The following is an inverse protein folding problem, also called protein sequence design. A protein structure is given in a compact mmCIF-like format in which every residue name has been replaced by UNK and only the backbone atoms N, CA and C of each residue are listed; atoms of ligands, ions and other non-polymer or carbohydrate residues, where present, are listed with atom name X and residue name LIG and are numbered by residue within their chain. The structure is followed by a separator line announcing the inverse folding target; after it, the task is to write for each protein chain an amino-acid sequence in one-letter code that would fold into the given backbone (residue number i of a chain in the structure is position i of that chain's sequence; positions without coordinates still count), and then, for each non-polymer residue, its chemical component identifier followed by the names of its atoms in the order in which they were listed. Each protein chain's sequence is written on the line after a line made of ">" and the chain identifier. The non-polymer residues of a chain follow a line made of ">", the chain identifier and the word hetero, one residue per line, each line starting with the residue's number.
data_IF_145476603627
#
_entry.id   IF_145476603627
#
_cell.length_a   1.000
_cell.length_b   1.000
_cell.length_c   1.000
_cell.angle_alpha   90.00
_cell.angle_beta   90.00
_cell.angle_gamma   90.00
#
_symmetry.space_group_name_H-M   'P 1'
#
loop_
_entity.id
_entity.type
_entity.pdbx_description
1 polymer ?
#
# COMPACT_ATOMS: atom_id res chain seq x y z
N UNK A 1 71.55 -15.00 65.07
CA UNK A 1 70.74 -15.82 64.71
C UNK A 1 69.51 -15.25 64.00
N UNK A 2 69.81 -14.46 62.75
CA UNK A 2 68.44 -13.49 61.70
C UNK A 2 67.98 -14.52 61.02
N UNK A 3 66.70 -14.69 61.07
CA UNK A 3 66.07 -15.35 60.39
C UNK A 3 65.21 -14.41 59.17
N UNK A 4 65.87 -14.58 57.41
CA UNK A 4 65.20 -13.39 57.13
C UNK A 4 63.89 -14.39 56.49
N UNK A 5 62.72 -13.68 56.92
CA UNK A 5 61.30 -13.74 55.89
C UNK A 5 61.32 -13.22 54.38
N UNK A 6 61.54 -14.56 53.42
CA UNK A 6 61.08 -13.90 52.12
C UNK A 6 59.34 -13.57 52.09
N UNK A 7 59.34 -12.79 51.40
CA UNK A 7 57.88 -12.73 51.18
C UNK A 7 57.47 -13.09 49.90
N UNK A 8 56.19 -14.27 49.63
CA UNK A 8 55.80 -14.81 48.78
C UNK A 8 54.77 -14.35 48.17
N UNK A 9 55.08 -14.11 46.82
CA UNK A 9 54.59 -13.02 45.39
C UNK A 9 53.18 -13.86 45.05
N UNK A 10 51.96 -13.41 45.30
CA UNK A 10 50.93 -13.63 45.00
C UNK A 10 50.40 -13.19 43.34
N UNK A 11 50.76 -14.21 42.26
CA UNK A 11 50.58 -13.52 41.08
C UNK A 11 48.99 -13.45 41.11
N UNK A 12 48.50 -12.72 40.88
CA UNK A 12 47.05 -12.69 40.50
C UNK A 12 46.88 -12.89 38.78
N UNK A 13 46.61 -13.73 38.31
CA UNK A 13 46.27 -14.01 36.64
C UNK A 13 44.77 -13.38 37.15
N UNK A 14 44.53 -12.14 36.05
CA UNK A 14 43.28 -11.91 35.72
C UNK A 14 42.83 -12.43 34.28
N UNK A 15 42.07 -13.89 34.42
CA UNK A 15 41.24 -14.72 33.56
C UNK A 15 40.49 -14.04 32.84
N UNK A 16 40.97 -12.81 31.96
CA UNK A 16 39.99 -12.70 31.00
C UNK A 16 38.92 -13.06 30.28
N UNK A 17 37.80 -13.32 30.62
CA UNK A 17 36.65 -14.57 29.97
C UNK A 17 36.39 -13.77 28.71
N UNK A 18 36.71 -14.22 27.40
CA UNK A 18 36.13 -13.40 26.37
C UNK A 18 34.30 -13.61 26.58
N UNK A 19 34.14 -12.39 27.09
CA UNK A 19 32.65 -12.39 26.83
C UNK A 19 31.94 -12.84 25.16
N UNK A 20 31.49 -13.66 24.95
CA UNK A 20 30.73 -13.97 23.68
C UNK A 20 29.81 -13.06 23.81
N UNK A 21 29.83 -12.42 23.14
CA UNK A 21 28.47 -11.77 22.26
C UNK A 21 27.66 -12.55 21.43
N UNK A 22 26.75 -13.57 22.44
CA UNK A 22 26.28 -14.25 21.85
C UNK A 22 24.55 -13.22 21.10
N UNK A 23 25.08 -12.74 19.53
CA UNK A 23 24.26 -12.11 18.91
C UNK A 23 22.64 -12.71 19.55
N UNK A 24 22.26 -11.68 19.83
CA UNK A 24 20.18 -12.17 20.30
C UNK A 24 19.94 -12.40 19.36
N UNK A 25 19.73 -14.06 18.63
CA UNK A 25 18.90 -13.98 16.96
C UNK A 25 17.46 -13.31 17.31
N UNK A 26 17.17 -12.00 16.39
CA UNK A 26 16.08 -11.57 16.52
C UNK A 26 14.68 -12.34 16.17
N UNK A 27 13.85 -12.39 17.17
CA UNK A 27 12.44 -13.45 16.90
C UNK A 27 11.55 -13.10 15.60
N UNK A 28 11.63 -13.48 13.98
CA UNK A 28 11.51 -12.69 13.17
C UNK A 28 9.68 -13.26 13.32
N UNK A 29 8.83 -11.83 13.03
CA UNK A 29 7.49 -12.06 13.18
C UNK A 29 6.68 -13.14 12.10
N UNK A 30 7.85 -13.47 10.88
CA UNK A 30 7.49 -14.11 10.13
C UNK A 30 8.28 -15.09 9.46
N UNK A 31 8.44 -16.54 9.23
CA UNK A 31 9.48 -17.59 8.84
C UNK A 31 9.65 -17.00 7.56
N UNK A 32 11.10 -17.45 6.82
CA UNK A 32 11.32 -17.27 5.77
C UNK A 32 10.87 -18.55 5.09
N UNK A 33 9.77 -18.17 3.77
CA UNK A 33 9.22 -19.46 3.12
C UNK A 33 9.53 -18.39 1.61
N UNK A 34 10.68 -18.90 0.98
CA UNK A 34 10.52 -17.97 -0.03
C UNK A 34 9.14 -17.98 -1.46
N UNK A 35 8.59 -17.48 -2.40
CA UNK A 35 7.68 -17.03 -3.31
C UNK A 35 8.07 -17.93 -4.12
N UNK A 36 7.56 -19.03 -4.97
CA UNK A 36 7.70 -19.84 -5.99
C UNK A 36 7.53 -18.96 -7.17
N UNK A 37 8.59 -19.53 -7.76
CA UNK A 37 8.70 -18.68 -9.23
C UNK A 37 7.55 -17.89 -10.18
N UNK A 38 6.46 -19.16 -10.17
CA UNK A 38 5.31 -19.10 -11.22
C UNK A 38 4.56 -18.06 -10.91
N UNK A 39 4.40 -18.14 -8.99
CA UNK A 39 3.47 -17.26 -8.46
C UNK A 39 4.26 -15.67 -8.12
N UNK A 40 5.75 -15.55 -8.26
CA UNK A 40 6.28 -13.98 -8.62
C UNK A 40 5.69 -13.53 -10.16
N UNK A 41 6.38 -14.45 -11.29
CA UNK A 41 5.47 -14.19 -12.66
C UNK A 41 3.99 -13.78 -12.25
N UNK A 42 2.91 -14.77 -11.83
CA UNK A 42 1.18 -13.54 -11.42
C UNK A 42 1.00 -12.72 -10.66
N UNK A 43 2.12 -12.43 -10.07
CA UNK A 43 2.26 -11.14 -9.14
C UNK A 43 2.47 -9.96 -10.01
N UNK A 44 3.42 -10.32 -10.72
CA UNK A 44 4.39 -8.87 -10.92
C UNK A 44 3.13 -8.85 -12.50
N UNK A 45 2.93 -9.45 -12.74
CA UNK A 45 1.75 -9.42 -14.26
C UNK A 45 0.65 -8.74 -13.12
N UNK A 46 0.09 -9.34 -12.56
CA UNK A 46 -0.99 -8.69 -11.67
C UNK A 46 -0.71 -7.20 -11.54
N UNK A 47 0.19 -7.42 -10.99
CA UNK A 47 0.44 -5.57 -10.61
C UNK A 47 0.70 -4.98 -11.54
N UNK A 48 0.55 -5.40 -12.90
CA UNK A 48 1.31 -4.70 -14.14
C UNK A 48 2.32 -3.62 -14.02
N UNK A 49 3.64 -4.40 -13.78
CA UNK A 49 4.69 -3.41 -13.64
C UNK A 49 5.07 -2.94 -15.01
N UNK A 50 5.41 -1.93 -15.27
CA UNK A 50 6.47 -1.39 -16.27
C UNK A 50 7.64 -0.33 -15.69
N UNK A 51 8.47 -0.23 -16.88
CA UNK A 51 9.87 0.36 -16.99
C UNK A 51 9.75 1.41 -15.78
N UNK A 52 8.39 2.40 -15.59
CA UNK A 52 8.82 3.43 -14.55
C UNK A 52 8.34 3.37 -13.45
N UNK A 53 8.13 2.03 -13.21
CA UNK A 53 7.90 1.66 -11.88
C UNK A 53 8.60 1.55 -10.55
N UNK A 54 8.81 2.18 -9.35
CA UNK A 54 9.26 2.09 -8.32
C UNK A 54 8.90 0.64 -7.27
N UNK A 55 9.29 -0.47 -7.48
CA UNK A 55 9.20 -1.52 -6.55
C UNK A 55 9.63 -1.88 -5.43
N UNK A 56 8.56 -1.66 -4.51
CA UNK A 56 9.03 -2.00 -3.09
C UNK A 56 8.71 -3.29 -2.66
N UNK A 57 9.59 -4.30 -1.95
CA UNK A 57 9.61 -5.30 -1.56
C UNK A 57 9.42 -5.30 0.24
N UNK A 58 8.43 -5.74 0.84
CA UNK A 58 8.57 -5.85 2.38
C UNK A 58 8.69 -7.48 3.44
N UNK A 59 9.61 -7.60 3.37
CA UNK A 59 9.96 -8.84 3.98
C UNK A 59 10.72 -9.74 2.74
N UNK A 60 11.61 -8.89 1.75
CA UNK A 60 11.96 -9.54 0.78
C UNK A 60 12.78 -10.74 0.13
N UNK A 61 13.13 -11.30 1.37
CA UNK A 61 14.08 -12.39 1.48
C UNK A 61 15.23 -11.97 0.66
N UNK A 62 15.49 -13.09 -0.49
CA UNK A 62 16.24 -13.16 -1.57
C UNK A 62 16.28 -12.35 -2.89
N UNK A 63 15.71 -11.45 -2.52
CA UNK A 63 14.62 -10.29 -3.59
C UNK A 63 14.41 -10.92 -4.84
N UNK A 64 13.49 -11.89 -4.70
CA UNK A 64 13.32 -12.61 -5.87
C UNK A 64 12.24 -11.43 -6.73
N UNK A 65 11.50 -11.05 -6.28
CA UNK A 65 10.58 -10.06 -6.62
C UNK A 65 10.78 -8.67 -7.19
N UNK A 66 11.77 -8.02 -6.31
CA UNK A 66 12.22 -7.15 -6.57
C UNK A 66 13.28 -7.01 -8.03
N UNK A 67 13.99 -8.26 -8.07
CA UNK A 67 15.04 -8.40 -8.96
C UNK A 67 14.30 -8.93 -10.68
N UNK A 68 13.40 -9.61 -9.86
CA UNK A 68 12.32 -10.47 -11.50
C UNK A 68 11.34 -8.83 -11.91
N UNK A 69 11.39 -7.66 -11.18
CA UNK A 69 10.66 -6.60 -11.17
C UNK A 69 11.58 -5.99 -12.74
N UNK A 70 13.04 -5.59 -12.07
CA UNK A 70 14.01 -5.41 -12.64
C UNK A 70 14.26 -6.17 -14.19
N UNK A 71 14.70 -7.33 -14.04
CA UNK A 71 14.91 -8.26 -15.25
C UNK A 71 13.83 -8.02 -16.52
N UNK A 72 12.81 -8.80 -15.72
CA UNK A 72 11.78 -8.51 -17.09
C UNK A 72 11.40 -7.12 -17.85
N UNK A 73 10.93 -6.14 -16.76
CA UNK A 73 10.15 -4.72 -16.97
C UNK A 73 11.56 -3.73 -17.18
N UNK A 74 12.29 -3.85 -16.41
CA UNK A 74 13.46 -2.69 -16.27
C UNK A 74 12.59 -1.52 -15.28
N UNK A 75 12.02 -1.97 -14.23
CA UNK A 75 11.67 -1.40 -13.10
C UNK A 75 12.81 -1.08 -11.93
N UNK A 76 12.61 -0.03 -11.46
CA UNK A 76 13.36 0.28 -10.41
C UNK A 76 12.99 -0.62 -9.11
N UNK A 77 13.54 -1.12 -8.52
CA UNK A 77 13.62 -1.75 -6.95
C UNK A 77 13.93 -1.50 -5.49
N UNK A 78 13.32 -1.60 -4.51
CA UNK A 78 13.69 -1.71 -2.76
C UNK A 78 13.17 -2.82 -2.30
N UNK A 79 14.41 -3.58 -1.89
CA UNK A 79 13.51 -4.60 -0.95
C UNK A 79 13.92 -4.18 0.45
N UNK A 80 13.31 -4.81 1.81
CA UNK A 80 13.48 -4.64 2.86
C UNK A 80 12.93 -5.81 3.71
N UNK A 81 14.16 -6.40 4.75
CA UNK A 81 14.25 -7.67 5.28
C UNK A 81 15.05 -7.24 6.86
N UNK A 82 14.57 -7.64 7.71
CA UNK A 82 15.22 -7.66 8.98
C UNK A 82 16.55 -8.69 9.04
N UNK A 83 16.58 -9.49 8.00
CA UNK A 83 17.53 -10.58 8.53
C UNK A 83 18.99 -10.35 7.24
N UNK A 84 19.79 -9.89 8.07
CA UNK A 84 21.02 -9.85 7.42
C UNK A 84 21.29 -10.41 6.00
N UNK A 85 21.43 -11.93 6.71
CA UNK A 85 21.98 -13.25 5.69
C UNK A 85 21.11 -13.05 4.33
N UNK A 86 19.21 -12.84 4.49
CA UNK A 86 18.56 -12.52 3.52
C UNK A 86 19.21 -11.22 2.27
N UNK A 87 19.16 -10.00 3.48
CA UNK A 87 20.05 -8.76 2.45
C UNK A 87 21.47 -9.36 1.73
N UNK A 88 21.84 -9.90 2.50
CA UNK A 88 23.23 -10.40 1.50
C UNK A 88 23.47 -11.37 0.64
N UNK A 89 22.12 -12.26 0.50
CA UNK A 89 21.72 -13.04 -0.96
C UNK A 89 21.37 -12.25 -1.54
N UNK A 90 20.08 -11.03 -1.30
CA UNK A 90 19.61 -10.45 -2.17
C UNK A 90 20.55 -9.72 -3.16
N UNK A 91 21.73 -9.37 -2.58
CA UNK A 91 22.64 -8.71 -2.79
C UNK A 91 23.29 -8.92 -3.82
N UNK A 92 23.69 -10.41 -3.55
CA UNK A 92 24.49 -11.61 -4.75
C UNK A 92 24.00 -11.98 -5.68
N UNK A 93 22.28 -12.00 -5.28
CA UNK A 93 21.34 -12.72 -6.36
C UNK A 93 21.51 -11.24 -7.21
N UNK A 94 21.26 -10.00 -7.18
CA UNK A 94 20.96 -8.70 -7.96
C UNK A 94 22.10 -8.69 -9.03
N UNK A 95 23.83 -9.44 -8.07
CA UNK A 95 24.67 -8.94 -9.13
C UNK A 95 24.80 -10.22 -10.01
N UNK A 96 24.34 -11.37 -9.70
CA UNK A 96 23.97 -12.73 -10.89
C UNK A 96 23.36 -12.26 -11.66
N UNK A 97 22.32 -11.69 -11.36
CA UNK A 97 20.60 -11.13 -12.15
C UNK A 97 21.27 -10.13 -13.40
N UNK A 98 22.14 -9.58 -13.01
CA UNK A 98 22.95 -8.08 -13.57
C UNK A 98 21.83 -6.92 -13.26
N UNK A 99 21.40 -6.56 -12.45
CA UNK A 99 20.50 -5.64 -12.15
C UNK A 99 20.68 -4.90 -10.74
N UNK A 100 22.02 -4.70 -10.36
CA UNK A 100 22.68 -3.80 -9.34
C UNK A 100 22.09 -2.52 -9.64
N UNK A 101 22.35 -2.38 -10.79
CA UNK A 101 22.10 -0.60 -10.78
C UNK A 101 20.60 0.05 -10.68
N UNK A 102 19.47 -1.23 -10.96
CA UNK A 102 17.94 -1.05 -10.43
C UNK A 102 17.54 -0.91 -9.31
N UNK A 103 17.97 -2.09 -8.39
CA UNK A 103 17.53 -2.59 -7.37
C UNK A 103 18.60 -2.49 -6.12
N UNK A 104 17.77 -2.08 -4.72
CA UNK A 104 18.86 -1.74 -3.69
C UNK A 104 18.06 -2.56 -2.46
N UNK A 105 18.66 -3.15 -1.73
CA UNK A 105 18.14 -3.91 -0.49
C UNK A 105 18.83 -3.53 0.96
N UNK A 106 18.15 -3.36 1.96
CA UNK A 106 18.48 -2.32 3.15
C UNK A 106 17.73 -3.28 4.15
N UNK A 107 18.73 -3.98 5.28
CA UNK A 107 18.53 -4.63 6.58
C UNK A 107 17.52 -3.21 7.39
N UNK A 108 16.13 -3.74 7.25
CA UNK A 108 15.24 -2.89 7.95
C UNK A 108 13.97 -3.25 8.44
N UNK A 109 13.60 -3.19 9.32
CA UNK A 109 11.94 -3.64 9.87
C UNK A 109 11.09 -2.83 9.02
N UNK A 110 10.51 -3.58 8.31
CA UNK A 110 9.44 -3.11 7.48
C UNK A 110 8.23 -2.10 8.13
N UNK A 111 7.75 -2.10 9.33
CA UNK A 111 7.17 -0.95 10.03
C UNK A 111 7.52 0.39 10.15
N UNK A 112 9.23 0.34 9.90
CA UNK A 112 9.77 1.67 10.61
C UNK A 112 10.48 1.77 8.92
N UNK A 113 10.47 1.08 7.63
CA UNK A 113 10.61 1.20 6.66
C UNK A 113 9.84 2.58 6.16
N UNK A 114 10.48 3.77 5.07
CA UNK A 114 10.13 4.71 4.63
C UNK A 114 9.83 4.42 3.39
N UNK A 115 8.43 4.11 2.35
CA UNK A 115 7.74 3.50 1.40
C UNK A 115 7.08 4.54 0.31
N UNK A 116 6.66 5.60 0.65
CA UNK A 116 5.82 6.90 0.27
C UNK A 116 6.19 6.92 -1.00
N UNK A 117 7.43 6.64 -1.93
CA UNK A 117 7.66 6.99 -3.05
C UNK A 117 7.24 5.35 -4.06
N UNK A 118 6.70 4.42 -3.68
CA UNK A 118 6.40 3.48 -4.14
C UNK A 118 5.32 3.52 -5.29
N UNK A 119 5.62 3.18 -6.01
CA UNK A 119 4.40 3.09 -7.49
C UNK A 119 3.50 1.14 -7.45
N UNK A 120 4.41 0.76 -7.38
CA UNK A 120 4.14 -0.89 -6.44
C UNK A 120 4.64 -1.36 -5.29
N UNK A 121 3.41 -2.32 -4.55
CA UNK A 121 4.43 -2.83 -3.33
C UNK A 121 3.86 -4.27 -3.20
N UNK A 122 5.07 -5.39 -2.99
CA UNK A 122 5.14 -6.60 -3.16
C UNK A 122 4.57 -7.31 -1.55
N UNK A 123 4.09 -7.74 -1.28
CA UNK A 123 4.34 -8.71 -0.16
C UNK A 123 3.87 -10.27 0.14
N UNK A 124 4.59 -10.85 0.94
CA UNK A 124 4.54 -12.34 1.07
C UNK A 124 4.24 -12.51 2.83
N UNK A 125 3.61 -11.86 3.67
CA UNK A 125 3.68 -12.09 5.35
C UNK A 125 2.45 -12.10 5.65
N UNK A 126 2.25 -12.67 6.59
CA UNK A 126 0.99 -13.17 7.46
C UNK A 126 -0.08 -11.97 7.37
N UNK A 127 -1.23 -12.52 7.45
CA UNK A 127 -2.15 -11.63 7.30
C UNK A 127 -2.23 -11.00 9.09
N UNK A 128 -2.02 -11.31 10.02
CA UNK A 128 -1.90 -10.04 11.02
C UNK A 128 -0.78 -8.76 10.95
N UNK A 129 0.16 -9.10 9.70
CA UNK A 129 1.27 -8.49 9.59
C UNK A 129 0.82 -7.28 8.94
N UNK A 130 -0.16 -7.91 7.86
CA UNK A 130 -0.59 -7.10 6.59
C UNK A 130 -1.55 -6.10 7.34
N UNK A 131 -2.30 -6.65 8.38
CA UNK A 131 -3.18 -5.59 8.95
C UNK A 131 -2.67 -4.85 10.03
N UNK A 132 -1.19 -4.92 10.76
CA UNK A 132 -0.54 -3.83 10.85
C UNK A 132 0.06 -2.62 10.04
N UNK A 133 0.33 -3.53 9.43
CA UNK A 133 0.68 -2.52 8.31
C UNK A 133 -0.16 -1.15 7.25
N UNK A 134 -1.64 -2.01 7.11
CA UNK A 134 -2.43 -1.48 6.41
C UNK A 134 -2.80 0.30 7.04
N UNK A 135 -2.73 0.69 8.33
CA UNK A 135 -2.95 1.99 7.96
C UNK A 135 -1.72 3.15 8.23
N UNK A 136 -0.52 2.34 7.87
CA UNK A 136 0.60 3.18 7.58
C UNK A 136 0.63 2.85 5.82
N UNK A 137 0.49 2.11 5.30
CA UNK A 137 0.10 1.98 3.66
C UNK A 137 -0.55 3.02 3.08
N UNK A 138 -2.11 2.64 3.28
CA UNK A 138 -3.38 3.95 3.65
C UNK A 138 -2.52 4.93 3.75
N UNK A 139 -2.01 5.62 4.84
CA UNK A 139 -1.45 7.07 5.12
C UNK A 139 -0.60 7.60 4.31
N UNK A 140 0.48 6.90 3.88
CA UNK A 140 1.55 6.87 3.03
C UNK A 140 1.63 7.02 1.57
N UNK A 141 1.10 5.97 1.57
CA UNK A 141 0.91 5.42 -0.24
C UNK A 141 -0.28 6.50 -1.02
N UNK A 142 0.67 6.64 -2.01
CA UNK A 142 -0.38 7.78 -2.77
C UNK A 142 -1.28 6.87 -3.50
N UNK A 143 -2.36 7.53 -3.86
CA UNK A 143 -3.73 7.46 -4.27
C UNK A 143 -2.87 6.59 -5.68
N UNK A 144 -3.43 5.40 -6.51
CA UNK A 144 -3.40 4.87 -7.65
C UNK A 144 -1.56 3.88 -7.04
N UNK A 145 -1.17 3.96 -5.97
CA UNK A 145 -0.44 3.03 -5.42
C UNK A 145 -0.82 1.60 -5.98
N UNK A 146 0.09 0.55 -6.37
CA UNK A 146 -0.53 -1.17 -6.51
C UNK A 146 -0.31 -1.47 -5.49
N UNK A 147 -0.84 -2.46 -4.70
CA UNK A 147 -0.77 -3.51 -3.80
C UNK A 147 -0.72 -4.91 -3.83
N UNK A 148 0.07 -5.97 -4.44
CA UNK A 148 0.17 -7.27 -4.67
C UNK A 148 0.56 -8.18 -3.29
N UNK A 149 -0.41 -8.98 -2.96
CA UNK A 149 0.51 -10.12 -1.69
C UNK A 149 0.11 -11.60 -2.28
N UNK A 150 1.06 -12.42 -1.61
CA UNK A 150 0.76 -13.73 -1.33
C UNK A 150 0.16 -14.13 -0.94
N UNK A 151 -1.09 -14.84 -0.75
CA UNK A 151 -1.60 -16.09 -0.42
C UNK A 151 -2.73 -15.22 0.96
N UNK A 152 -2.14 -13.88 1.43
CA UNK A 152 -2.09 -13.32 2.69
C UNK A 152 -2.97 -11.82 2.54
N UNK A 153 -4.50 -12.09 3.08
CA UNK A 153 -5.44 -10.89 2.27
C UNK A 153 -4.93 -9.65 3.55
N UNK A 154 -5.59 -8.75 3.07
CA UNK A 154 -6.15 -7.19 4.21
C UNK A 154 -7.25 -7.24 5.19
N UNK A 155 -7.59 -8.69 5.35
CA UNK A 155 -8.87 -8.43 6.05
C UNK A 155 -10.22 -7.91 6.05
N UNK A 156 -11.20 -6.86 6.14
CA UNK A 156 -11.81 -6.58 5.30
C UNK A 156 -11.79 -5.60 4.06
N UNK A 157 -10.53 -5.08 4.23
CA UNK A 157 -9.78 -3.92 2.83
C UNK A 157 -9.74 -5.41 1.63
N UNK A 158 -11.15 -5.90 0.73
CA UNK A 158 -11.49 -6.69 -0.27
C UNK A 158 -10.11 -6.11 -1.21
N UNK A 159 -9.99 -7.45 -2.21
CA UNK A 159 -9.00 -6.74 -3.18
C UNK A 159 -9.69 -6.62 -4.46
N UNK A 160 -9.18 -5.41 -5.16
CA UNK A 160 -10.22 -5.62 -6.54
C UNK A 160 -9.92 -6.25 -7.83
N UNK A 161 -8.70 -7.05 -7.39
CA UNK A 161 -8.24 -8.45 -8.34
C UNK A 161 -7.64 -9.54 -7.26
N UNK A 162 -8.31 -10.67 -7.73
CA UNK A 162 -7.43 -11.95 -7.37
C UNK A 162 -7.10 -13.19 -8.60
N UNK A 163 -5.95 -13.97 -8.26
CA UNK A 163 -5.95 -14.45 -9.35
C UNK A 163 -5.45 -15.81 -8.63
N UNK A 164 -5.49 -17.17 -9.22
CA UNK A 164 -4.75 -18.42 -8.27
C UNK A 164 -4.06 -19.06 -9.33
N UNK A 165 -2.57 -19.04 -8.66
CA UNK A 165 -1.83 -20.26 -9.40
C UNK A 165 -1.39 -21.67 -8.71
N UNK A 166 -1.44 -22.67 -9.36
CA UNK A 166 -1.35 -24.10 -8.98
C UNK A 166 0.57 -24.37 -8.89
N UNK A 167 0.89 -24.68 -8.10
CA UNK A 167 2.89 -24.96 -8.36
C UNK A 167 2.66 -26.33 -7.25
N UNK A 168 2.93 -27.30 -8.09
CA UNK A 168 3.14 -28.83 -7.36
C UNK A 168 2.35 -29.17 -6.32
N UNK A 169 0.95 -29.24 -7.21
CA UNK A 169 -0.47 -29.64 -6.83
C UNK A 169 -0.94 -28.28 -5.59
N UNK A 170 -0.08 -27.71 -5.43
CA UNK A 170 -0.51 -26.48 -3.95
C UNK A 170 -1.06 -25.42 -4.98
N UNK A 171 -2.38 -24.70 -4.35
CA UNK A 171 -3.00 -23.49 -4.62
C UNK A 171 -2.32 -22.23 -3.88
N UNK A 172 -2.53 -21.48 -5.02
CA UNK A 172 -1.32 -20.20 -4.68
C UNK A 172 -2.36 -18.63 -4.60
N UNK A 173 -2.65 -18.23 -3.59
CA UNK A 173 -3.54 -16.89 -4.20
C UNK A 173 -2.75 -15.74 -4.27
N UNK A 174 -2.63 -15.08 -5.37
CA UNK A 174 -2.56 -13.69 -5.75
C UNK A 174 -3.87 -12.75 -5.35
N UNK A 175 -3.10 -11.53 -4.52
CA UNK A 175 -4.72 -10.55 -4.47
C UNK A 175 -3.62 -9.27 -4.61
N UNK A 176 -4.72 -8.29 -5.10
CA UNK A 176 -3.91 -7.20 -5.58
C UNK A 176 -5.28 -6.07 -4.86
N UNK A 177 -4.60 -4.86 -4.79
CA UNK A 177 -5.33 -3.70 -4.26
C UNK A 177 -4.89 -2.61 -5.07
N UNK A 178 -5.51 -1.38 -5.28
CA UNK A 178 -4.92 -0.07 -5.54
C UNK A 178 -5.27 0.89 -4.60
N UNK A 179 -4.44 1.37 -4.06
CA UNK A 179 -4.37 2.57 -2.64
C UNK A 179 -5.81 3.73 -3.25
N UNK A 180 -6.63 3.83 -2.92
CA UNK A 180 -8.01 4.60 -3.19
C UNK A 180 -7.58 5.99 -2.40
N UNK A 181 -7.95 7.11 -3.41
CA UNK A 181 -8.35 8.77 -2.91
C UNK A 181 -8.92 8.77 -1.58
N UNK A 182 -8.60 9.36 -0.30
CA UNK A 182 -9.86 9.26 0.39
C UNK A 182 -11.11 10.84 -0.12
N UNK A 183 -11.93 10.52 -0.50
CA UNK A 183 -12.98 11.40 -1.18
C UNK A 183 -14.33 11.41 -0.02
N UNK A 184 -14.18 10.63 1.43
CA UNK A 184 -15.21 11.02 2.87
C UNK A 184 -15.18 12.87 2.76
N UNK A 185 -16.31 12.76 3.07
CA UNK A 185 -16.69 14.17 3.44
C UNK A 185 -17.94 15.08 2.62
N UNK A 186 -17.40 16.00 2.76
CA UNK A 186 -18.85 16.70 1.65
C UNK A 186 -17.90 17.80 0.69
N UNK A 187 -18.70 17.55 -0.49
CA UNK A 187 -18.08 18.25 -1.32
C UNK A 187 -18.76 19.65 -2.29
N UNK A 188 -18.75 20.46 -2.93
CA UNK A 188 -19.30 20.95 -3.58
C UNK A 188 -18.71 21.73 -4.96
N UNK A 189 -19.69 21.91 -5.90
CA UNK A 189 -19.42 22.27 -7.17
C UNK A 189 -20.28 23.79 -7.94
N UNK A 190 -20.28 24.27 -8.99
CA UNK A 190 -20.68 24.45 -9.99
C UNK A 190 -20.72 24.23 -11.74
N UNK A 191 -21.99 23.86 -12.06
CA UNK A 191 -21.73 23.61 -13.56
C UNK A 191 -22.82 24.08 -13.97
N UNK A 192 -21.96 23.90 -15.67
CA UNK A 192 -23.05 24.90 -16.74
C UNK A 192 -23.49 26.47 -17.00
N UNK A 193 -23.87 26.99 -17.74
CA UNK A 193 -24.87 28.11 -17.74
C UNK A 193 -26.27 28.11 -18.46
N UNK A 194 -27.16 28.52 -17.44
CA UNK A 194 -27.23 29.05 -16.15
C UNK A 194 -26.22 27.93 -15.23
N UNK A 195 -25.77 28.82 -14.14
CA UNK A 195 -25.38 28.06 -12.94
C UNK A 195 -25.71 26.88 -12.37
N UNK A 196 -25.60 25.81 -12.03
CA UNK A 196 -26.22 24.70 -11.13
C UNK A 196 -25.27 24.24 -9.83
N UNK A 197 -25.59 24.37 -8.76
CA UNK A 197 -24.86 23.84 -8.14
C UNK A 197 -25.12 22.33 -7.42
N UNK A 198 -23.88 21.89 -7.06
CA UNK A 198 -23.94 20.25 -7.06
C UNK A 198 -22.97 19.97 -6.01
N UNK A 199 -24.18 19.17 -4.89
CA UNK A 199 -23.38 18.67 -4.04
C UNK A 199 -23.26 16.95 -3.71
N UNK A 200 -21.89 16.77 -3.32
CA UNK A 200 -21.74 15.25 -2.83
C UNK A 200 -21.38 15.09 -1.20
N UNK A 201 -22.03 14.47 -0.91
CA UNK A 201 -21.38 13.58 0.90
C UNK A 201 -21.15 12.52 1.09
N UNK A 202 -20.07 11.97 1.23
CA UNK A 202 -19.47 10.62 0.86
C UNK A 202 -19.21 9.79 2.27
N UNK A 203 -19.32 8.99 2.80
CA UNK A 203 -19.14 7.99 3.74
C UNK A 203 -18.16 6.91 2.59
N UNK A 204 -16.76 6.71 3.18
CA UNK A 204 -15.74 5.82 2.20
C UNK A 204 -15.57 4.87 3.18
N UNK A 205 -15.33 3.37 2.94
CA UNK A 205 -14.62 2.34 3.79
C UNK A 205 -13.46 1.67 2.60
N UNK A 206 -12.44 1.66 2.28
CA UNK A 206 -11.31 1.50 1.67
C UNK A 206 -11.84 2.53 0.00
N UNK A 207 -12.29 1.73 -1.19
CA UNK A 207 -12.33 1.54 -2.28
C UNK A 207 -13.63 1.88 -2.15
N UNK A 208 -14.68 1.61 -1.35
CA UNK A 208 -16.11 1.13 -1.16
C UNK A 208 -16.58 2.61 -1.05
N UNK A 209 -17.76 3.56 -1.57
CA UNK A 209 -17.88 4.92 -1.80
C UNK A 209 -19.18 4.71 -1.40
N UNK A 210 -20.55 5.31 -0.58
CA UNK A 210 -21.53 5.05 -0.46
C UNK A 210 -22.04 6.95 -0.46
N UNK A 211 -22.34 7.78 -1.71
CA UNK A 211 -22.66 8.64 -1.48
C UNK A 211 -24.11 9.47 -1.55
N UNK A 212 -24.24 10.45 -1.09
CA UNK A 212 -25.66 11.14 -1.43
C UNK A 212 -25.32 12.33 -2.12
N UNK A 213 -26.14 12.71 -3.26
CA UNK A 213 -25.97 14.10 -4.17
C UNK A 213 -26.99 15.15 -4.27
N UNK A 214 -26.82 16.00 -4.48
CA UNK A 214 -27.69 16.58 -4.50
C UNK A 214 -27.15 17.70 -5.84
N UNK A 215 -28.29 18.03 -6.72
CA UNK A 215 -28.37 19.33 -8.09
C UNK A 215 -28.93 20.20 -7.98
N UNK A 216 -29.03 21.24 -7.81
CA UNK A 216 -29.66 22.39 -7.80
C UNK A 216 -30.23 22.08 -6.43
N UNK A 217 -30.02 21.90 -5.42
CA UNK A 217 -30.36 21.85 -4.18
C UNK A 217 -31.81 20.80 -4.08
N UNK A 218 -31.66 19.94 -5.53
CA UNK A 218 -32.70 18.40 -5.44
C UNK A 218 -31.74 17.40 -5.20
N UNK A 219 -32.61 16.12 -4.08
CA UNK A 219 -31.94 14.98 -4.11
C UNK A 219 -31.31 14.28 -5.48
N UNK A 220 -30.25 13.40 -6.17
CA UNK A 220 -29.79 12.86 -7.06
C UNK A 220 -29.42 11.76 -6.67
N UNK A 221 -29.59 11.09 -7.90
CA UNK A 221 -28.94 9.40 -7.76
C UNK A 221 -28.13 8.92 -8.73
N UNK A 222 -26.81 8.61 -8.30
CA UNK A 222 -25.46 8.34 -8.86
C UNK A 222 -25.30 6.85 -9.38
N UNK A 223 -25.63 6.41 -10.85
CA UNK A 223 -25.70 5.11 -11.57
C UNK A 223 -23.06 5.15 -11.16
N UNK A 224 -23.54 3.85 -11.56
CA UNK A 224 -21.80 3.28 -11.86
C UNK A 224 -20.56 4.15 -11.21
N UNK A 225 -21.12 3.96 -10.38
CA UNK A 225 -19.52 5.35 -9.16
C UNK A 225 -18.71 3.75 -8.95
N UNK A 226 -17.61 4.45 -9.49
CA UNK A 226 -16.18 3.76 -9.01
C UNK A 226 -15.06 4.54 -8.68
N UNK A 227 -14.25 3.87 -7.77
CA UNK A 227 -13.02 4.87 -7.06
C UNK A 227 -12.55 3.88 -7.35
N UNK A 228 -11.29 4.49 -8.51
CA UNK A 228 -10.09 3.88 -8.74
C UNK A 228 -8.88 4.31 -8.49
N UNK A 229 -8.19 4.28 -8.04
CA UNK A 229 -6.84 5.07 -7.06
C UNK A 229 -7.32 6.55 -6.56
N UNK A 230 -7.06 7.48 -7.64
CA UNK A 230 -7.14 8.77 -7.60
C UNK A 230 -8.59 9.25 -8.65
N UNK A 231 -8.97 8.10 -9.54
CA UNK A 231 -10.17 8.34 -10.46
C UNK A 231 -11.30 8.22 -9.89
N UNK A 232 -12.12 9.10 -10.01
CA UNK A 232 -14.26 8.95 -9.72
C UNK A 232 -14.67 8.86 -10.74
N UNK A 233 -15.52 8.04 -10.92
CA UNK A 233 -16.28 8.26 -12.00
C UNK A 233 -17.67 7.85 -11.50
N UNK A 234 -19.00 8.40 -11.97
CA UNK A 234 -20.01 8.23 -11.75
C UNK A 234 -21.27 9.00 -13.12
N UNK A 235 -22.77 8.70 -13.26
CA UNK A 235 -23.31 8.93 -14.07
C UNK A 235 -24.59 9.38 -13.00
N UNK A 236 -24.65 10.81 -13.69
CA UNK A 236 -26.30 11.53 -12.74
C UNK A 236 -27.09 12.26 -14.08
N UNK A 237 -28.20 12.18 -13.79
CA UNK A 237 -29.31 12.71 -14.51
C UNK A 237 -29.40 14.43 -14.63
N UNK A 238 -28.87 14.95 -15.05
CA UNK A 238 -28.94 16.59 -15.20
C UNK A 238 -30.13 17.38 -15.46
N UNK A 239 -30.86 18.45 -15.17
CA UNK A 239 -31.21 19.12 -15.51
C UNK A 239 -31.10 20.30 -16.43
N UNK A 240 -31.08 20.34 -17.71
CA UNK A 240 -30.35 20.77 -18.91
C UNK A 240 -31.92 20.97 -20.14
N UNK A 241 -31.67 22.23 -20.36
CA UNK A 241 -32.69 22.95 -21.27
C UNK A 241 -34.37 22.31 -21.28
N UNK A 242 -34.52 22.38 -20.15
CA UNK A 242 -36.13 22.27 -19.83
C UNK A 242 -36.34 20.20 -19.44
N UNK A 243 -35.22 19.79 -20.44
CA UNK A 243 -35.23 18.12 -20.00
C UNK A 243 -34.23 17.21 -18.97
N UNK A 244 -34.38 16.49 -18.47
CA UNK A 244 -33.05 15.75 -18.09
C UNK A 244 -32.21 14.57 -18.82
N UNK A 245 -30.78 15.01 -18.96
CA UNK A 245 -29.96 13.97 -19.19
C UNK A 245 -28.78 13.19 -18.71
N UNK A 246 -28.86 11.67 -18.91
CA UNK A 246 -27.81 11.78 -18.01
C UNK A 246 -26.55 11.98 -18.81
N UNK A 247 -25.17 12.56 -17.51
CA UNK A 247 -24.63 12.82 -17.33
C UNK A 247 -23.04 12.07 -16.85
N UNK A 248 -22.24 11.75 -17.34
CA UNK A 248 -21.12 11.26 -16.75
C UNK A 248 -20.20 12.51 -16.20
N UNK A 249 -19.76 11.93 -15.05
CA UNK A 249 -18.58 12.54 -14.35
C UNK A 249 -17.39 11.69 -14.44
N UNK A 250 -16.12 12.32 -14.76
CA UNK A 250 -15.33 11.60 -14.52
C UNK A 250 -14.17 12.57 -13.86
N UNK A 251 -13.08 12.63 -12.95
CA UNK A 251 -12.47 13.33 -12.40
C UNK A 251 -11.12 12.89 -11.50
N UNK A 252 -10.69 13.40 -11.50
CA UNK A 252 -8.93 13.21 -10.54
C UNK A 252 -9.19 14.16 -9.26
N UNK A 253 -9.42 13.25 -8.18
CA UNK A 253 -8.61 13.96 -6.51
C UNK A 253 -7.48 14.02 -6.33
N UNK A 254 -7.23 15.05 -5.56
CA UNK A 254 -6.08 15.90 -5.66
C UNK A 254 -6.21 16.72 -3.89
N UNK A 255 -6.46 15.88 -3.03
CA UNK A 255 -6.47 16.27 -1.28
C UNK A 255 -7.72 16.96 -1.51
N UNK A 256 -8.10 17.92 -0.95
CA UNK A 256 -9.32 18.75 -1.28
C UNK A 256 -9.95 19.00 -2.20
N UNK A 257 -9.43 18.50 -3.66
CA UNK A 257 -9.69 19.35 -4.77
C UNK A 257 -9.76 18.45 -6.10
N UNK A 258 -11.42 18.68 -6.84
CA UNK A 258 -11.11 17.12 -7.53
C UNK A 258 -11.36 18.11 -9.01
N UNK A 259 -10.78 17.74 -9.94
CA UNK A 259 -10.88 18.05 -11.27
C UNK A 259 -11.45 17.31 -12.35
N UNK A 260 -12.01 17.19 -13.16
CA UNK A 260 -12.07 16.65 -14.48
C UNK A 260 -13.33 17.22 -15.29
N UNK A 261 -13.97 16.47 -15.87
CA UNK A 261 -15.20 16.94 -17.20
C UNK A 261 -16.53 16.11 -16.58
N UNK A 262 -17.81 16.65 -17.32
CA UNK A 262 -19.23 16.27 -16.91
C UNK A 262 -19.14 15.94 -18.56
N UNK A 263 -19.67 14.95 -19.48
CA UNK A 263 -20.07 14.81 -20.70
C UNK A 263 -21.40 13.96 -20.73
N UNK A 264 -22.25 14.66 -21.60
CA UNK A 264 -23.52 14.32 -21.67
C UNK A 264 -23.74 14.47 -23.32
N UNK A 265 -24.88 14.05 -23.82
CA UNK A 265 -25.52 14.59 -25.18
C UNK A 265 -26.72 15.41 -25.05
N UNK A 266 -26.62 16.08 -26.28
CA UNK A 266 -28.09 17.30 -26.54
C UNK A 266 -28.45 16.75 -28.22
N UNK A 267 -29.28 16.34 -28.63
CA UNK A 267 -29.35 16.10 -29.70
C UNK A 267 -28.56 15.53 -30.41
N UNK A 268 -27.74 14.71 -29.84
CA UNK A 268 -27.18 13.47 -30.83
C UNK A 268 -25.66 14.06 -30.64
N UNK A 269 -25.53 15.44 -30.35
CA UNK A 269 -23.95 16.15 -30.36
C UNK A 269 -23.66 15.96 -28.69
N UNK A 270 -22.12 15.81 -28.75
CA UNK A 270 -21.50 15.79 -27.52
C UNK A 270 -21.61 17.41 -26.92
N UNK A 271 -21.57 17.26 -25.34
CA UNK A 271 -21.39 18.73 -24.91
C UNK A 271 -20.30 18.02 -23.64
N UNK A 272 -19.48 18.64 -23.33
CA UNK A 272 -18.33 18.46 -22.08
C UNK A 272 -18.38 19.69 -21.70
N UNK A 273 -18.52 19.65 -19.94
CA UNK A 273 -18.15 20.70 -19.41
C UNK A 273 -16.89 20.47 -18.57
N UNK A 274 -15.85 21.08 -17.91
CA UNK A 274 -14.92 21.44 -17.03
C UNK A 274 -16.05 21.11 -15.60
N UNK A 275 -15.13 20.52 -14.79
CA UNK A 275 -15.97 19.96 -13.68
C UNK A 275 -14.66 20.29 -12.40
N UNK A 276 -14.67 21.04 -11.22
CA UNK A 276 -14.00 21.17 -10.99
C UNK A 276 -14.88 21.44 -8.97
N UNK A 277 -14.59 20.49 -8.23
CA UNK A 277 -15.28 20.53 -6.66
C UNK A 277 -14.03 20.68 -5.72
N UNK A 278 -14.60 21.15 -4.95
CA UNK A 278 -14.10 21.38 -3.69
C UNK A 278 -14.45 20.64 -2.12
N UNK A 279 -13.37 19.81 -0.83
CA UNK A 279 -14.13 19.49 -0.87
C UNK A 279 -14.02 20.30 0.90
N UNK A 280 -15.00 20.19 1.75
CA UNK A 280 -14.98 20.92 3.11
C UNK A 280 -13.99 20.10 4.09
N UNK A 281 -12.56 20.15 4.65
CA UNK A 281 -12.07 19.62 4.90
C UNK A 281 -11.99 19.00 6.66
N UNK A 282 -12.84 19.97 6.70
CA UNK A 282 -14.14 19.55 8.30
C UNK A 282 -14.79 18.34 8.48
N UNK A 283 -15.01 17.67 6.90
CA UNK A 283 -16.04 16.65 7.08
C UNK A 283 -14.89 15.68 6.56
N UNK A 284 -13.72 15.62 6.51
CA UNK A 284 -12.74 14.36 5.98
C UNK A 284 -13.01 13.55 7.01
N UNK A 285 -13.05 12.24 6.79
CA UNK A 285 -13.16 11.33 7.72
C UNK A 285 -11.88 10.06 7.44
N UNK A 286 -11.18 9.48 8.07
CA UNK A 286 -10.37 8.29 8.20
C UNK A 286 -11.26 7.19 6.56
N UNK A 287 -10.67 6.50 6.08
CA UNK A 287 -10.78 5.38 5.52
C UNK A 287 -11.09 3.89 5.26
N UNK A 288 -10.25 4.24 6.60
CA UNK A 288 -10.01 2.97 7.51
C UNK A 288 -10.41 3.45 8.78
N UNK A 289 -11.42 2.99 9.21
CA UNK A 289 -12.46 2.96 10.61
C UNK A 289 -11.90 1.85 11.29
N UNK A 290 -11.43 0.93 11.24
CA UNK A 290 -11.26 -0.07 12.39
C UNK A 290 -9.95 -0.21 12.38
N UNK A 291 -8.40 0.82 12.30
CA UNK A 291 -8.08 0.61 12.70
C UNK A 291 -7.40 0.53 14.09
N UNK A 292 -8.20 1.00 14.75
CA UNK A 292 -7.41 0.85 16.11
C UNK A 292 -8.56 -0.12 16.75
N UNK A 293 -9.65 -1.08 16.44
CA UNK A 293 -10.49 -2.26 16.69
C UNK A 293 -9.65 -3.32 16.38
N UNK A 294 -8.73 -3.30 15.23
CA UNK A 294 -7.65 -5.04 14.88
C UNK A 294 -6.77 -5.00 16.28
N UNK A 295 -6.37 -4.33 16.68
CA UNK A 295 -5.44 -4.50 18.10
C UNK A 295 -6.67 -5.25 19.31
N UNK A 296 -7.61 -4.43 19.14
CA UNK A 296 -8.47 -5.35 19.73
C UNK A 296 -9.29 -6.65 20.10
N UNK A 297 -9.68 -7.04 18.51
CA UNK A 297 -10.21 -7.79 18.33
C UNK A 297 -9.85 -9.36 18.53
N UNK A 298 -8.43 -9.30 17.93
CA UNK A 298 -7.69 -10.38 17.94
C UNK A 298 -6.46 -10.06 19.16
N UNK A 299 -7.25 -9.73 20.13
CA UNK A 299 -6.17 -10.09 21.23
C UNK A 299 -4.79 -9.68 21.25
N UNK A 300 -4.68 -8.75 20.31
CA UNK A 300 -3.35 -8.57 19.90
C UNK A 300 -3.38 -7.35 21.27
N UNK A 301 -2.94 -6.92 21.84
CA UNK A 301 -2.20 -5.61 22.64
C UNK A 301 -1.18 -5.48 21.77
N UNK A 302 -1.49 -3.87 21.63
CA UNK A 302 0.29 -3.61 20.78
C UNK A 302 1.19 -3.79 21.00
N UNK A 303 2.61 -4.60 20.59
CA UNK A 303 3.22 -4.85 20.79
C UNK A 303 3.85 -4.12 22.04
N UNK A 304 4.55 -3.93 23.47
CA UNK A 304 5.03 -3.28 24.40
C UNK A 304 6.31 -3.14 23.26
N UNK A 305 6.43 -1.52 23.08
CA UNK A 305 7.89 -1.33 22.58
C UNK A 305 8.50 -2.46 22.21
N UNK A 306 8.73 -3.21 20.95
CA UNK A 306 9.80 -4.20 21.05
C UNK A 306 10.63 -2.88 20.28
N UNK A 307 11.67 -2.22 21.47
CA UNK A 307 12.80 -1.94 20.42
C UNK A 307 13.67 -2.99 20.15
N UNK A 308 13.76 -3.08 18.60
CA UNK A 308 14.24 -3.70 18.25
C UNK A 308 15.84 -3.66 18.02
#
# INVERSE_FOLDING_TARGET
>A
MIKRMIPALICLTLVLSPSFWAGQQRQLDVPYVPTKYPVVDEMLKLAGIQKGDLVYDLGCGDGRLVIGAAQRYGARGIGYDIDPERIQESRDNATKAGVVNLVKFFEQDLFTADFHEASVMTLYLLTSVNLKLRPKMLKELKPGTRIVSHNFGMGEWKPDQSSTVMVDDISHEVYFWIIPANVSGAWTWTLGKPEMNGEMVNTQLFQQVTPSFKIGGKPAVARDLTLKGDQLHFVLDLPYQGKTVPATFEGKIGGHSLAGKVKFQDGGKDVVWDWKAARNPATEKPIDTDADKYGARFGMKPPAKVIY
#
